data_IF_613664282950
#
_entry.id   IF_613664282950
#
_cell.length_a   1.000
_cell.length_b   1.000
_cell.length_c   1.000
_cell.angle_alpha   90.00
_cell.angle_beta   90.00
_cell.angle_gamma   90.00
#
_symmetry.space_group_name_H-M   'P 1'
#
loop_
_entity.id
_entity.type
_entity.pdbx_description
1 polymer ?
#
# COMPACT_ATOMS: atom_id res chain seq x y z
N UNK A 1 2.74 -10.59 -0.82
CA UNK A 1 3.51 -10.12 0.78
C UNK A 1 5.00 -9.62 -0.46
N UNK A 2 5.04 -8.22 -0.42
CA UNK A 2 6.80 -8.33 -0.66
C UNK A 2 7.33 -7.40 0.44
N UNK A 3 8.69 -8.56 0.75
CA UNK A 3 9.42 -7.78 1.89
C UNK A 3 10.56 -7.24 1.61
N UNK A 4 11.20 -7.28 0.28
CA UNK A 4 11.79 -6.42 -0.28
C UNK A 4 11.42 -5.26 -0.91
N UNK A 5 12.51 -4.18 -0.79
CA UNK A 5 12.28 -2.97 -1.34
C UNK A 5 12.91 -3.29 -2.39
N UNK A 6 11.96 -4.36 -3.51
CA UNK A 6 11.96 -3.62 -5.11
C UNK A 6 11.27 -2.84 -5.48
N UNK A 7 11.65 -2.40 -6.88
CA UNK A 7 11.03 -1.64 -7.90
C UNK A 7 10.25 -2.40 -8.16
N UNK A 8 8.87 -2.11 -8.48
CA UNK A 8 7.86 -3.20 -9.09
C UNK A 8 7.95 -2.77 -10.47
N UNK A 9 8.61 -3.04 -11.01
CA UNK A 9 9.14 -2.37 -12.97
C UNK A 9 8.13 -3.92 -13.29
N UNK A 10 6.66 -3.58 -13.83
CA UNK A 10 6.19 -5.35 -14.25
C UNK A 10 4.27 -5.14 -14.55
N UNK A 11 4.05 -4.07 -13.80
CA UNK A 11 2.20 -4.41 -13.74
C UNK A 11 1.96 -2.87 -14.49
N UNK A 12 0.88 -4.04 -15.70
CA UNK A 12 1.11 -3.37 -16.91
C UNK A 12 0.06 -1.86 -16.69
N UNK A 13 0.34 -0.86 -17.27
CA UNK A 13 -0.28 0.56 -16.63
C UNK A 13 -2.37 0.30 -16.65
N UNK A 14 -2.54 -0.58 -17.18
CA UNK A 14 -3.99 -0.81 -17.18
C UNK A 14 -4.46 -1.30 -16.24
N UNK A 15 -3.59 -2.07 -15.23
CA UNK A 15 -3.84 -2.39 -14.14
C UNK A 15 -4.14 -2.21 -12.70
N UNK A 16 -2.95 -0.71 -13.15
CA UNK A 16 -3.09 0.46 -12.02
C UNK A 16 -4.09 0.72 -11.59
N UNK A 17 -5.14 1.04 -11.89
CA UNK A 17 -6.27 1.70 -11.13
C UNK A 17 -6.89 0.31 -10.00
N UNK A 18 -6.71 -0.65 -10.50
CA UNK A 18 -7.29 -1.20 -9.77
C UNK A 18 -6.56 -2.09 -8.79
N UNK A 19 -4.89 -1.68 -8.52
CA UNK A 19 -4.39 -1.97 -7.47
C UNK A 19 -4.63 -0.90 -6.40
N UNK A 20 -4.37 -1.44 -5.10
CA UNK A 20 -4.76 -0.55 -3.92
C UNK A 20 -3.32 -1.10 -3.03
N UNK A 21 -2.54 0.06 -2.83
CA UNK A 21 -1.31 -0.38 -2.13
C UNK A 21 -1.63 0.18 -0.49
N UNK A 22 -1.04 -0.73 0.59
CA UNK A 22 -1.62 -0.82 1.91
C UNK A 22 0.19 -0.71 2.44
N UNK A 23 0.26 0.01 3.60
CA UNK A 23 1.70 0.31 3.61
C UNK A 23 1.22 0.76 5.94
N UNK A 24 2.36 0.74 6.39
CA UNK A 24 1.59 1.40 7.99
C UNK A 24 2.76 2.59 7.83
N UNK A 25 1.92 3.76 8.69
CA UNK A 25 2.26 4.94 8.45
C UNK A 25 3.33 4.82 9.38
N UNK A 26 4.51 5.85 8.63
CA UNK A 26 5.71 6.24 9.62
C UNK A 26 6.67 5.19 9.76
N UNK A 27 5.99 3.94 9.30
CA UNK A 27 7.17 3.02 9.84
C UNK A 27 7.41 2.17 8.55
N UNK A 28 8.86 1.92 8.48
CA UNK A 28 9.65 0.56 7.51
C UNK A 28 8.07 -1.24 7.91
N UNK A 29 7.50 -0.82 6.75
CA UNK A 29 6.41 -2.21 6.29
C UNK A 29 6.91 -2.32 5.37
N UNK A 30 6.51 -3.73 5.35
CA UNK A 30 6.02 -4.78 3.74
C UNK A 30 4.38 -3.38 3.59
N UNK A 31 4.83 -4.12 1.76
CA UNK A 31 3.73 -3.15 0.66
C UNK A 31 2.76 -4.63 0.53
N UNK A 32 1.75 -3.91 1.00
CA UNK A 32 0.69 -5.73 0.22
C UNK A 32 -0.11 -4.57 -0.56
N UNK A 33 -0.64 -5.38 -1.63
CA UNK A 33 -1.13 -5.04 -3.12
C UNK A 33 -2.27 -5.88 -2.78
N UNK A 34 -3.79 -5.09 -2.78
CA UNK A 34 -5.26 -5.61 -3.52
C UNK A 34 -5.12 -4.94 -4.84
N UNK A 35 -5.89 -6.35 -5.36
CA UNK A 35 -6.64 -6.39 -6.43
C UNK A 35 -7.92 -6.15 -6.95
N UNK A 36 -8.68 -5.22 -7.03
CA UNK A 36 -9.68 -4.82 -7.35
C UNK A 36 -10.25 -5.95 -8.70
N UNK A 37 -11.08 -6.29 -8.47
CA UNK A 37 -12.18 -6.47 -9.81
C UNK A 37 -12.63 -4.89 -11.01
N UNK A 38 -12.65 -4.72 -12.15
CA UNK A 38 -13.25 -3.48 -12.94
C UNK A 38 -14.04 -3.17 -12.53
N UNK A 39 -14.43 -1.70 -12.07
CA UNK A 39 -15.41 -0.86 -12.03
C UNK A 39 -15.41 -1.17 -10.43
N UNK A 40 -15.07 -2.12 -9.59
CA UNK A 40 -14.65 -1.94 -7.92
C UNK A 40 -13.97 -0.76 -7.46
N UNK A 41 -14.74 -0.16 -6.73
CA UNK A 41 -14.32 1.29 -5.60
C UNK A 41 -13.66 0.81 -4.90
N UNK A 42 -13.11 1.54 -3.93
CA UNK A 42 -12.31 1.79 -2.44
C UNK A 42 -13.79 1.02 -1.51
N UNK A 43 -14.59 1.68 -1.57
CA UNK A 43 -15.89 1.84 -0.67
C UNK A 43 -16.83 0.28 -0.77
N UNK A 44 -15.98 -0.47 -1.86
CA UNK A 44 -16.29 -1.80 -2.43
C UNK A 44 -15.75 -3.01 -1.69
N UNK A 45 -14.72 -2.78 -0.68
CA UNK A 45 -13.97 -3.20 -0.24
C UNK A 45 -14.32 -3.96 0.75
N UNK A 46 -14.71 -5.31 1.35
CA UNK A 46 -15.23 -5.83 2.65
C UNK A 46 -14.30 -5.12 3.63
N UNK A 47 -14.94 -4.72 4.76
CA UNK A 47 -14.01 -4.62 6.17
C UNK A 47 -13.09 -6.00 6.37
N UNK A 48 -13.58 -6.91 6.06
CA UNK A 48 -12.47 -7.98 6.61
C UNK A 48 -11.36 -8.14 5.64
N UNK A 49 -11.67 -7.98 4.49
CA UNK A 49 -10.26 -8.01 3.37
C UNK A 49 -9.38 -6.63 3.93
N UNK A 50 -9.87 -5.48 4.35
CA UNK A 50 -9.14 -4.16 4.70
C UNK A 50 -8.43 -4.71 5.69
N UNK A 51 -9.30 -5.18 6.82
CA UNK A 51 -8.62 -6.03 8.78
C UNK A 51 -7.71 -6.65 8.18
N UNK A 52 -7.49 -8.05 7.17
CA UNK A 52 -6.56 -8.49 6.70
C UNK A 52 -5.06 -8.32 5.90
N UNK A 53 -5.56 -7.16 5.60
CA UNK A 53 -4.49 -6.52 4.64
C UNK A 53 -3.54 -5.52 5.72
N UNK A 54 -4.68 -5.06 6.50
CA UNK A 54 -3.81 -4.07 7.54
C UNK A 54 -3.04 -5.16 8.75
N UNK A 55 -3.78 -6.08 9.32
CA UNK A 55 -2.69 -7.10 9.94
C UNK A 55 -1.76 -7.75 9.30
N UNK A 56 -1.87 -7.92 8.16
CA UNK A 56 -0.37 -8.40 7.03
C UNK A 56 0.56 -7.30 7.05
N UNK A 57 0.43 -6.03 7.00
CA UNK A 57 1.29 -5.15 6.96
C UNK A 57 1.97 -4.79 8.16
N UNK A 58 0.88 -4.73 9.18
CA UNK A 58 1.75 -4.90 10.88
C UNK A 58 2.72 -5.94 10.96
N UNK A 59 1.99 -6.97 10.57
CA UNK A 59 2.97 -8.37 10.98
C UNK A 59 4.60 -8.41 10.24
N UNK A 60 4.31 -7.77 9.01
CA UNK A 60 5.39 -7.31 8.06
C UNK A 60 6.30 -5.90 7.85
N UNK A 61 5.59 -5.14 9.43
CA UNK A 61 6.37 -4.35 10.07
C UNK A 61 7.59 -4.07 10.26
N UNK A 62 8.24 -3.71 10.35
CA UNK A 62 9.94 -3.41 11.16
C UNK A 62 9.85 -3.87 12.69
N UNK A 63 9.06 -2.30 13.22
CA UNK A 63 9.02 -1.84 14.60
C UNK A 63 7.38 -2.06 14.60
N UNK A 64 6.55 -1.58 13.84
CA UNK A 64 5.03 -1.84 14.00
C UNK A 64 4.39 -3.32 14.28
N UNK A 65 4.93 -4.24 13.79
CA UNK A 65 5.07 -5.53 14.40
C UNK A 65 5.04 -5.91 15.88
N UNK A 66 5.05 -4.93 16.75
CA UNK A 66 5.75 -5.27 17.75
C UNK A 66 4.39 -4.01 19.08
N UNK A 67 4.34 -2.86 18.11
CA UNK A 67 3.18 -1.84 18.72
C UNK A 67 2.09 -2.65 18.71
N UNK A 68 1.38 -2.07 20.21
CA UNK A 68 -0.50 -2.45 20.50
C UNK A 68 -0.91 -2.19 19.34
N UNK A 69 -0.99 -0.46 18.51
CA UNK A 69 -1.74 -0.13 17.68
C UNK A 69 -1.03 0.48 16.55
N UNK A 70 -1.14 0.19 15.68
CA UNK A 70 -0.76 0.83 14.26
C UNK A 70 -1.64 1.66 13.46
N UNK A 71 -1.41 2.87 12.23
CA UNK A 71 -2.34 3.27 11.56
C UNK A 71 -2.10 2.92 10.25
N UNK A 72 -2.72 1.58 9.51
CA UNK A 72 -2.38 1.28 8.18
C UNK A 72 -2.86 2.76 6.78
N UNK A 73 -1.89 2.82 6.43
CA UNK A 73 -2.90 3.57 5.19
C UNK A 73 -3.08 3.35 4.09
N UNK A 74 -4.19 3.26 3.10
CA UNK A 74 -3.77 2.54 1.67
C UNK A 74 -4.32 3.56 0.64
N UNK A 75 -3.84 3.33 -0.45
CA UNK A 75 -4.23 4.46 -1.42
C UNK A 75 -3.67 3.82 -3.25
N UNK A 76 -4.52 3.95 -4.14
CA UNK A 76 -4.74 3.72 -5.13
C UNK A 76 -2.85 3.80 -6.01
N UNK A 77 -2.91 2.91 -6.28
CA UNK A 77 -1.17 2.61 -6.92
C UNK A 77 -0.96 3.58 -7.90
N UNK A 78 -1.66 3.88 -8.85
CA UNK A 78 -1.69 5.64 -9.70
C UNK A 78 -1.61 7.02 -8.97
N UNK A 79 -1.86 6.95 -7.10
CA UNK A 79 -1.65 7.87 -6.80
C UNK A 79 0.02 7.87 -6.03
N UNK A 80 0.69 7.13 -6.48
CA UNK A 80 2.22 6.97 -5.76
C UNK A 80 3.24 7.09 -6.92
N UNK A 81 3.94 8.02 -6.23
CA UNK A 81 5.14 9.28 -6.99
C UNK A 81 6.31 8.65 -6.57
N UNK A 82 6.92 8.46 -7.54
CA UNK A 82 8.79 8.37 -6.90
C UNK A 82 9.48 8.95 -7.98
N UNK A 83 10.49 9.51 -7.60
CA UNK A 83 11.32 10.42 -7.97
C UNK A 83 12.55 10.16 -7.91
N UNK A 84 13.69 9.73 -9.11
CA UNK A 84 15.08 9.69 -9.14
C UNK A 84 15.51 10.13 -7.73
N UNK A 85 15.48 10.95 -7.09
CA UNK A 85 16.47 11.51 -6.14
C UNK A 85 15.62 11.01 -4.63
N UNK A 86 14.97 10.38 -4.63
CA UNK A 86 13.92 9.22 -3.50
C UNK A 86 14.58 8.09 -3.10
N UNK A 87 15.35 7.57 -1.97
CA UNK A 87 15.52 6.70 -1.32
C UNK A 87 15.10 5.28 -1.88
N UNK A 88 15.64 4.11 -1.85
CA UNK A 88 14.90 3.14 -1.93
C UNK A 88 13.83 2.91 -1.13
N UNK A 89 12.82 2.27 -1.55
CA UNK A 89 11.69 2.30 -0.52
C UNK A 89 10.87 3.49 0.19
N UNK A 90 11.38 4.92 -0.49
CA UNK A 90 10.72 6.53 -0.47
C UNK A 90 9.89 6.18 -1.26
N UNK A 91 8.70 6.64 -1.08
CA UNK A 91 7.66 6.85 -1.90
C UNK A 91 6.91 8.63 -1.73
N UNK A 92 6.51 9.12 -2.54
CA UNK A 92 5.57 10.20 -2.89
C UNK A 92 4.02 10.21 -2.74
N UNK A 93 3.45 11.19 -2.49
CA UNK A 93 1.66 10.70 -3.03
C UNK A 93 1.60 12.32 -3.85
N UNK A 94 0.97 11.61 -5.45
CA UNK A 94 0.50 12.31 -5.99
C UNK A 94 -0.54 13.63 -5.53
N UNK A 95 -1.50 12.81 -4.91
CA UNK A 95 -2.43 13.07 -3.87
C UNK A 95 -2.98 13.26 -2.55
N UNK A 96 -2.84 13.84 -1.77
CA UNK A 96 -2.78 13.33 -0.12
C UNK A 96 -4.31 12.67 -0.08
N UNK A 97 -5.23 13.73 -0.29
CA UNK A 97 -6.69 13.56 -0.28
C UNK A 97 -6.93 12.02 -0.57
N UNK A 98 -6.34 11.53 -1.62
CA UNK A 98 -6.81 9.81 -2.06
C UNK A 98 -5.94 8.97 -0.97
N UNK A 99 -5.39 9.55 0.49
CA UNK A 99 -4.54 8.65 0.88
C UNK A 99 -5.51 7.90 1.98
N UNK A 100 -6.34 6.86 2.52
CA UNK A 100 -7.05 6.97 3.47
C UNK A 100 -6.27 6.05 4.70
#
# INVERSE_FOLDING_TARGET
VCKEKKEFPGIPSEIFPVFRRFHVDKLSSAHVYLRLHKGQTMDDIPKEVLIDCAHLVKANSIQGCKMNNVTVVYTPWSNLRKTPDMDVGQIGFHRQKDVR
#
